data_IF_988708230230
#
_entry.id   IF_988708230230
#
_cell.length_a   1.000
_cell.length_b   1.000
_cell.length_c   1.000
_cell.angle_alpha   90.00
_cell.angle_beta   90.00
_cell.angle_gamma   90.00
#
_symmetry.space_group_name_H-M   'P 1'
#
loop_
_entity.id
_entity.type
_entity.pdbx_description
1 polymer ?
#
# COMPACT_ATOMS: atom_id res chain seq x y z
N UNK A 1 16.54 6.53 -9.78
CA UNK A 1 15.69 5.60 -8.73
C UNK A 1 16.12 4.17 -8.81
N UNK A 2 15.82 3.46 -7.57
CA UNK A 2 16.41 2.39 -7.27
C UNK A 2 15.08 1.96 -6.24
N UNK A 3 14.87 0.18 -6.85
CA UNK A 3 14.12 -0.31 -6.27
C UNK A 3 14.46 -1.62 -5.38
N UNK A 4 14.40 -1.95 -4.31
CA UNK A 4 14.79 -2.55 -3.46
C UNK A 4 13.22 -3.48 -2.99
N UNK A 5 13.57 -4.87 -2.98
CA UNK A 5 12.73 -6.24 -2.94
C UNK A 5 12.85 -6.00 -1.24
N UNK A 6 11.35 -6.00 -0.47
CA UNK A 6 11.11 -6.48 1.03
C UNK A 6 11.08 -7.58 1.78
N UNK A 7 11.37 -7.64 2.42
CA UNK A 7 11.08 -9.28 3.23
C UNK A 7 9.76 -10.16 2.33
N UNK A 8 9.22 -9.78 1.92
CA UNK A 8 8.49 -10.18 0.96
C UNK A 8 8.42 -9.50 -0.40
N UNK A 9 9.04 -10.72 -1.51
CA UNK A 9 9.80 -10.19 -2.61
C UNK A 9 9.22 -9.35 -3.63
N UNK A 10 7.58 -9.55 -3.76
CA UNK A 10 6.71 -8.93 -4.21
C UNK A 10 6.24 -7.72 -4.01
N UNK A 11 6.67 -6.67 -2.74
CA UNK A 11 6.51 -6.06 -2.12
C UNK A 11 7.49 -4.68 -2.50
N UNK A 12 8.09 -3.90 -3.32
CA UNK A 12 8.90 -3.27 -3.17
C UNK A 12 8.89 -1.95 -2.89
N UNK A 13 9.83 -1.60 -2.55
CA UNK A 13 9.92 -0.32 -2.30
C UNK A 13 11.06 0.95 -2.95
N UNK A 14 10.42 1.91 -3.70
CA UNK A 14 10.67 2.76 -4.77
C UNK A 14 11.69 3.44 -4.37
N UNK A 15 12.78 3.94 -4.45
CA UNK A 15 13.43 5.37 -4.07
C UNK A 15 14.12 5.70 -5.05
N UNK A 16 13.54 6.69 -5.11
CA UNK A 16 13.90 8.53 -6.00
C UNK A 16 15.32 9.24 -5.56
N UNK A 17 15.80 9.19 -6.84
CA UNK A 17 16.96 10.67 -7.13
C UNK A 17 16.83 11.45 -6.54
N UNK A 18 17.00 11.98 -5.18
CA UNK A 18 16.20 13.74 -5.43
C UNK A 18 17.45 14.84 -5.63
N UNK A 19 17.42 15.71 -6.37
CA UNK A 19 18.61 16.66 -6.74
C UNK A 19 17.76 17.78 -6.35
N UNK A 20 18.60 18.42 -5.12
CA UNK A 20 18.85 19.76 -4.49
C UNK A 20 19.86 20.61 -4.85
N UNK A 21 19.04 21.83 -4.77
CA UNK A 21 19.99 23.02 -4.83
C UNK A 21 19.16 24.11 -3.96
N UNK A 22 19.87 25.83 -3.57
CA UNK A 22 19.13 26.74 -2.74
C UNK A 22 18.21 26.87 -3.39
N UNK A 23 17.67 26.55 -4.67
CA UNK A 23 15.81 27.18 -4.86
C UNK A 23 15.16 25.62 -4.24
N UNK A 24 15.58 24.54 -4.11
CA UNK A 24 14.74 23.71 -3.36
C UNK A 24 14.87 21.86 -4.27
N UNK A 25 14.42 21.55 -4.83
CA UNK A 25 14.62 20.11 -4.93
C UNK A 25 13.52 19.80 -6.65
N UNK A 26 13.97 18.88 -7.26
CA UNK A 26 13.27 18.07 -8.24
C UNK A 26 13.68 16.63 -8.21
N UNK A 27 12.52 16.14 -8.53
CA UNK A 27 12.63 14.63 -8.12
C UNK A 27 11.35 14.18 -9.38
N UNK A 28 12.29 12.98 -10.09
CA UNK A 28 11.30 11.88 -10.77
C UNK A 28 11.12 11.13 -9.76
N UNK A 29 9.57 11.22 -9.68
CA UNK A 29 8.61 10.26 -8.75
C UNK A 29 8.41 8.92 -9.67
N UNK A 30 8.35 8.66 -11.02
CA UNK A 30 7.53 7.71 -11.31
C UNK A 30 8.18 7.50 -12.93
N UNK A 31 8.60 6.43 -13.44
CA UNK A 31 9.59 6.16 -14.25
C UNK A 31 8.69 4.33 -14.86
N UNK A 32 8.10 4.47 -15.47
CA UNK A 32 7.01 2.93 -15.95
C UNK A 32 7.88 2.24 -16.47
N UNK A 33 8.76 2.24 -17.31
CA UNK A 33 9.69 1.59 -18.48
C UNK A 33 11.32 1.27 -17.48
N UNK A 34 11.10 1.76 -16.42
CA UNK A 34 12.46 1.27 -15.39
C UNK A 34 11.76 0.62 -14.09
N UNK A 35 10.40 0.63 -13.65
CA UNK A 35 9.71 -0.14 -13.01
C UNK A 35 9.20 -1.46 -14.21
N UNK A 36 8.67 -1.71 -15.39
CA UNK A 36 8.59 -2.79 -15.79
C UNK A 36 9.78 -3.68 -16.10
N UNK A 37 11.37 -2.36 -16.35
CA UNK A 37 12.38 -3.76 -16.44
C UNK A 37 12.86 -4.46 -15.32
N UNK A 38 12.32 -3.76 -14.15
CA UNK A 38 12.41 -4.24 -12.43
C UNK A 38 11.91 -5.55 -12.34
N UNK A 39 10.76 -5.34 -12.61
CA UNK A 39 9.42 -6.41 -12.11
C UNK A 39 9.33 -7.59 -13.17
N UNK A 40 9.46 -7.20 -14.46
CA UNK A 40 9.72 -8.52 -15.20
C UNK A 40 8.53 -8.43 -16.48
N UNK A 41 7.54 -7.52 -15.75
CA UNK A 41 5.96 -7.31 -16.31
C UNK A 41 5.54 -5.90 -16.50
N UNK A 42 4.27 -5.63 -17.18
CA UNK A 42 3.93 -4.47 -17.44
C UNK A 42 2.65 -4.22 -16.10
N UNK A 43 2.60 -2.87 -15.95
CA UNK A 43 1.70 -2.14 -15.39
C UNK A 43 1.04 -1.25 -15.52
N UNK A 44 -0.24 -0.94 -16.26
CA UNK A 44 -0.40 -0.22 -16.61
C UNK A 44 -1.39 0.87 -15.40
N UNK A 45 -0.79 1.80 -14.96
CA UNK A 45 -1.48 2.52 -14.09
C UNK A 45 -2.43 3.79 -14.38
N UNK A 46 -3.76 3.59 -14.19
CA UNK A 46 -5.18 4.33 -15.12
C UNK A 46 -5.42 5.52 -14.24
N UNK A 47 -5.36 5.61 -12.65
CA UNK A 47 -5.96 6.48 -11.76
C UNK A 47 -4.79 7.22 -10.66
N UNK A 48 -4.73 8.38 -10.68
CA UNK A 48 -4.28 8.45 -9.43
C UNK A 48 -5.27 8.98 -8.52
N UNK A 49 -4.80 9.04 -7.24
CA UNK A 49 -5.54 9.82 -6.31
C UNK A 49 -5.11 10.28 -5.03
N UNK A 50 -5.32 11.10 -4.24
CA UNK A 50 -4.65 11.56 -3.12
C UNK A 50 -5.62 11.94 -1.84
N UNK A 51 -5.14 11.90 -0.85
CA UNK A 51 -5.96 11.78 0.27
C UNK A 51 -5.60 12.84 1.39
N UNK A 52 -6.20 13.71 2.04
CA UNK A 52 -5.20 14.42 3.38
C UNK A 52 -5.95 13.98 4.59
N UNK A 53 -4.92 13.96 5.56
CA UNK A 53 -5.86 13.32 6.73
C UNK A 53 -4.88 14.05 7.65
N UNK A 54 -5.41 13.85 9.50
CA UNK A 54 -4.76 14.11 10.68
C UNK A 54 -4.18 13.10 11.02
N UNK A 55 -3.09 13.11 11.92
CA UNK A 55 -2.40 12.34 12.74
C UNK A 55 -3.44 11.20 13.13
N UNK A 56 -2.96 10.10 13.45
CA UNK A 56 -3.67 8.67 13.59
C UNK A 56 -5.10 8.53 12.70
N UNK A 57 -5.29 9.02 12.06
CA UNK A 57 -6.09 8.01 10.43
C UNK A 57 -5.44 7.01 10.28
N UNK A 58 -6.14 6.03 10.36
CA UNK A 58 -5.94 4.38 9.77
C UNK A 58 -6.70 4.08 9.11
N UNK A 59 -6.16 3.80 7.33
CA UNK A 59 -7.12 3.58 6.34
C UNK A 59 -6.66 2.16 6.15
N UNK A 60 -7.66 0.92 5.63
CA UNK A 60 -7.20 0.05 5.76
C UNK A 60 -7.53 -0.86 6.71
N UNK A 61 -7.45 -2.56 6.62
CA UNK A 61 -6.68 -2.77 5.12
C UNK A 61 -7.39 -3.33 3.99
N UNK A 62 -7.46 -2.83 2.57
CA UNK A 62 -8.11 -2.69 2.16
C UNK A 62 -7.85 -2.98 0.63
N UNK A 63 -8.39 -4.15 -0.45
CA UNK A 63 -8.60 -4.33 -1.61
C UNK A 63 -9.27 -5.03 -2.19
N UNK A 64 -9.27 -4.98 -3.84
CA UNK A 64 -10.17 -5.52 -4.54
C UNK A 64 -9.88 -6.80 -4.94
N UNK A 65 -10.87 -7.35 -5.09
CA UNK A 65 -11.08 -8.74 -6.12
C UNK A 65 -10.93 -9.14 -7.60
N UNK A 66 -10.56 -9.29 -8.22
CA UNK A 66 -10.43 -10.05 -9.63
C UNK A 66 -12.11 -9.35 -9.83
N UNK A 67 -11.99 -8.93 -11.16
CA UNK A 67 -11.46 -8.67 -12.01
C UNK A 67 -11.21 -7.23 -11.82
N UNK A 68 -11.14 -6.52 -11.11
CA UNK A 68 -10.95 -5.10 -10.48
C UNK A 68 -9.77 -5.37 -9.11
N UNK A 69 -8.71 -6.01 -9.39
CA UNK A 69 -7.68 -6.22 -8.77
C UNK A 69 -6.47 -5.02 -8.96
N UNK A 70 -6.28 -4.30 -7.42
CA UNK A 70 -5.78 -3.56 -7.71
C UNK A 70 -4.10 -3.44 -7.55
N UNK A 71 -2.63 -3.17 -8.35
CA UNK A 71 -1.52 -2.70 -7.82
C UNK A 71 -1.84 -1.10 -7.50
N UNK A 72 -1.07 -1.37 -6.27
CA UNK A 72 -1.14 0.42 -5.80
C UNK A 72 0.94 1.12 -5.76
N UNK A 73 0.87 1.96 -6.55
CA UNK A 73 2.30 2.80 -5.77
C UNK A 73 1.75 3.89 -5.06
N UNK A 74 2.49 3.87 -3.81
CA UNK A 74 1.94 4.92 -2.98
C UNK A 74 3.13 5.57 -2.59
N UNK A 75 2.81 7.00 -2.04
CA UNK A 75 4.02 7.92 -1.65
C UNK A 75 3.29 8.89 -0.87
N UNK A 76 4.16 9.64 0.03
CA UNK A 76 3.56 10.22 0.68
C UNK A 76 4.50 11.71 0.20
N UNK A 77 2.74 12.85 0.09
CA UNK A 77 3.66 14.58 -0.63
C UNK A 77 4.19 15.36 0.46
N UNK A 78 3.63 15.11 1.35
CA UNK A 78 3.53 15.85 2.74
C UNK A 78 3.34 15.13 3.92
N UNK A 79 4.42 15.44 5.02
CA UNK A 79 4.03 14.94 6.58
C UNK A 79 4.98 13.17 6.48
N UNK A 80 4.24 12.35 7.07
CA UNK A 80 4.27 10.80 7.33
C UNK A 80 3.65 10.08 7.66
N UNK A 81 3.50 8.83 7.01
CA UNK A 81 2.53 7.82 7.55
C UNK A 81 3.83 5.92 7.74
N UNK A 82 2.41 5.07 8.54
CA UNK A 82 3.40 4.00 8.34
C UNK A 82 2.45 2.85 7.39
N UNK A 83 3.02 2.75 6.39
CA UNK A 83 2.27 1.80 5.34
C UNK A 83 2.71 0.50 5.05
N UNK A 84 1.06 -0.30 5.33
CA UNK A 84 1.09 -1.55 5.41
C UNK A 84 0.72 -2.33 3.91
N UNK A 85 1.78 -3.49 3.52
CA UNK A 85 1.01 -4.14 2.37
C UNK A 85 0.71 -6.11 3.00
N UNK A 86 0.04 -6.44 3.33
CA UNK A 86 -0.16 -8.04 3.54
C UNK A 86 -0.52 -9.27 3.01
N UNK A 87 0.44 -9.83 2.72
CA UNK A 87 -0.04 -10.76 1.51
C UNK A 87 -1.18 -11.58 2.00
N UNK A 88 -2.41 -11.94 0.94
CA UNK A 88 -3.53 -12.71 1.21
C UNK A 88 -4.16 -13.60 0.00
N UNK A 89 -2.81 -14.42 -0.34
CA UNK A 89 -2.62 -15.08 -1.53
C UNK A 89 -2.75 -16.35 -0.46
N UNK A 90 -3.97 -17.52 -0.78
CA UNK A 90 -3.72 -18.59 -0.01
C UNK A 90 -2.89 -19.34 -1.02
N UNK A 91 -2.26 -20.66 -0.36
CA UNK A 91 -1.14 -21.16 -0.55
C UNK A 91 0.26 -20.33 -0.95
N UNK A 92 -0.03 -18.80 -0.71
CA UNK A 92 2.04 -18.28 -0.12
C UNK A 92 2.73 -18.60 0.95
N UNK A 93 4.14 -18.71 0.44
CA UNK A 93 4.49 -19.11 1.72
C UNK A 93 4.84 -17.77 2.72
N UNK A 94 3.69 -16.56 2.25
CA UNK A 94 4.15 -15.90 2.93
C UNK A 94 2.83 -14.99 3.73
N UNK A 95 1.78 -15.79 3.10
CA UNK A 95 0.40 -16.09 3.59
C UNK A 95 0.18 -15.15 5.22
N UNK A 96 -0.34 -14.39 5.16
CA UNK A 96 -0.34 -13.34 6.13
C UNK A 96 0.76 -13.02 6.93
N UNK A 97 1.84 -13.13 6.18
CA UNK A 97 2.66 -11.69 6.35
C UNK A 97 2.92 -10.53 6.48
N UNK A 98 3.04 -9.61 6.80
CA UNK A 98 3.49 -8.43 6.19
C UNK A 98 4.00 -7.41 5.91
N UNK A 99 4.53 -6.53 5.09
CA UNK A 99 5.61 -5.60 5.08
C UNK A 99 5.13 -4.02 5.61
N UNK A 100 5.85 -3.60 6.65
CA UNK A 100 5.36 -2.22 7.29
C UNK A 100 6.57 -1.33 6.87
N UNK A 101 6.57 -0.09 6.36
CA UNK A 101 7.69 0.97 5.74
C UNK A 101 6.77 2.21 6.10
N UNK A 102 8.22 3.28 7.16
CA UNK A 102 7.85 4.43 7.04
C UNK A 102 7.70 5.44 5.62
N UNK A 103 6.59 6.04 5.03
CA UNK A 103 7.00 6.90 4.01
C UNK A 103 6.49 8.42 4.29
N UNK A 104 7.38 9.04 4.07
CA UNK A 104 7.37 10.63 4.25
C UNK A 104 7.72 11.49 2.92
N UNK A 105 7.07 12.63 3.25
CA UNK A 105 7.90 13.97 2.62
C UNK A 105 9.15 13.90 2.43
N UNK A 106 10.04 13.71 3.32
CA UNK A 106 11.76 13.56 4.15
C UNK A 106 11.87 12.75 2.76
N UNK A 107 11.79 11.28 3.46
CA UNK A 107 12.28 9.92 2.77
C UNK A 107 12.16 9.62 1.24
N UNK A 108 11.22 10.58 1.11
CA UNK A 108 10.39 10.78 -0.52
C UNK A 108 10.25 9.25 -1.05
N UNK A 109 10.40 8.01 -0.09
CA UNK A 109 9.94 6.30 -0.64
C UNK A 109 9.08 6.46 -0.80
N UNK A 110 8.54 5.24 -1.85
CA UNK A 110 6.87 5.06 -2.18
C UNK A 110 7.01 3.50 -2.12
N UNK A 111 6.15 2.81 -2.21
CA UNK A 111 5.78 1.78 -1.67
C UNK A 111 5.22 1.04 -3.05
N UNK A 112 5.48 -0.01 -3.74
CA UNK A 112 4.53 -0.55 -4.47
C UNK A 112 4.20 -1.97 -4.11
N UNK A 113 2.84 -2.41 -3.93
CA UNK A 113 2.19 -3.05 -3.18
C UNK A 113 1.28 -3.98 -4.61
N UNK A 114 1.46 -5.01 -4.66
CA UNK A 114 0.31 -5.77 -5.96
C UNK A 114 -0.53 -6.37 -5.37
N UNK A 115 -0.96 -7.07 -6.42
CA UNK A 115 -2.63 -7.38 -6.67
C UNK A 115 -1.72 -9.23 -5.90
N UNK A 116 -3.55 -9.18 -5.11
CA UNK A 116 -2.98 -10.22 -4.30
C UNK A 116 -2.68 -9.81 -3.09
N UNK A 117 -2.27 -8.33 -2.17
CA UNK A 117 -2.18 -7.56 -1.11
C UNK A 117 -3.62 -6.70 -0.46
N UNK A 118 -3.80 -7.05 0.81
CA UNK A 118 -4.25 -6.18 1.78
C UNK A 118 -3.51 -4.97 1.87
N UNK A 119 -3.94 -3.71 1.65
CA UNK A 119 -3.26 -2.41 2.08
C UNK A 119 -3.85 -1.68 2.93
N UNK A 120 -2.78 -1.17 4.18
CA UNK A 120 -3.27 -0.13 4.74
C UNK A 120 -1.79 0.90 5.30
N UNK A 121 -2.18 2.24 5.63
CA UNK A 121 -1.84 3.11 6.21
C UNK A 121 -2.56 3.64 7.96
N UNK A 122 -1.67 4.06 8.61
CA UNK A 122 -1.72 5.01 9.49
C UNK A 122 -0.91 6.49 9.39
N UNK A 123 -1.55 7.66 10.11
CA UNK A 123 -0.92 8.51 9.55
C UNK A 123 -0.30 9.24 11.13
N UNK A 124 0.95 9.25 10.62
CA UNK A 124 1.91 9.67 11.91
C UNK A 124 1.86 11.20 12.33
N UNK A 125 1.87 12.03 11.17
CA UNK A 125 2.25 13.78 11.34
C UNK A 125 0.51 14.41 11.00
N UNK A 126 0.24 15.36 11.22
CA UNK A 126 -1.08 16.31 10.95
C UNK A 126 -0.79 16.51 9.74
N UNK A 127 -1.75 17.09 8.80
CA UNK A 127 -1.99 17.32 7.78
C UNK A 127 -1.14 16.56 6.76
N UNK A 128 -0.94 15.19 6.64
CA UNK A 128 -0.15 14.54 5.89
C UNK A 128 -1.01 14.16 4.32
N UNK A 129 -0.09 14.54 3.19
CA UNK A 129 -0.89 14.14 2.37
C UNK A 129 -0.63 13.55 1.60
N UNK A 130 -1.32 12.19 1.26
CA UNK A 130 -1.52 10.66 0.39
C UNK A 130 -1.51 10.56 -0.63
N UNK A 131 -0.34 10.18 -1.41
CA UNK A 131 -1.02 9.89 -3.14
C UNK A 131 -0.58 8.60 -3.30
N UNK A 132 -1.66 8.14 -4.32
CA UNK A 132 -1.10 7.18 -4.75
C UNK A 132 -1.96 6.71 -6.62
N UNK A 133 -0.82 5.91 -7.25
CA UNK A 133 -1.56 5.43 -8.86
C UNK A 133 -2.25 3.83 -8.00
N UNK A 134 -3.14 3.77 -9.66
CA UNK A 134 -3.73 2.72 -9.06
C UNK A 134 -3.98 1.81 -10.69
N UNK A 135 -3.10 0.24 -10.79
CA UNK A 135 -3.60 0.00 -12.33
C UNK A 135 -4.95 -0.65 -12.55
N UNK A 136 -6.19 -0.20 -11.93
CA UNK A 136 -7.88 -0.13 -12.30
C UNK A 136 -8.67 0.00 -11.31
N UNK A 137 -9.59 0.21 -12.08
CA UNK A 137 -10.40 1.92 -11.59
C UNK A 137 -11.15 1.06 -10.23
N UNK A 138 -11.63 1.90 -9.33
CA UNK A 138 -12.56 1.60 -8.41
C UNK A 138 -13.83 1.00 -8.44
N UNK A 139 -14.07 -0.37 -7.97
CA UNK A 139 -15.15 -1.18 -8.18
C UNK A 139 -15.41 -1.19 -6.59
N UNK A 140 -17.24 -0.90 -5.84
CA UNK A 140 -17.44 -1.41 -5.20
C UNK A 140 -18.07 -2.47 -4.24
N UNK A 141 -18.27 -3.07 -5.93
CA UNK A 141 -18.70 -4.71 -5.82
C UNK A 141 -17.81 -5.35 -5.51
N UNK A 142 -16.56 -5.13 -6.20
CA UNK A 142 -14.74 -6.29 -5.58
C UNK A 142 -14.03 -5.95 -4.34
N UNK A 143 -14.61 -4.56 -3.61
CA UNK A 143 -14.13 -4.01 -2.73
C UNK A 143 -14.27 -4.74 -1.22
N UNK A 144 -12.79 -5.08 -1.01
CA UNK A 144 -12.89 -5.88 0.58
C UNK A 144 -12.08 -5.13 1.59
N UNK A 145 -11.98 -5.85 2.95
CA UNK A 145 -11.30 -5.48 3.73
C UNK A 145 -10.81 -6.69 4.66
N UNK A 146 -9.95 -5.93 5.72
CA UNK A 146 -9.45 -7.35 6.75
C UNK A 146 -9.25 -6.25 7.70
N UNK A 147 -9.54 -6.83 8.53
CA UNK A 147 -9.97 -6.01 10.45
C UNK A 147 -7.89 -5.60 10.29
N UNK A 148 -7.93 -4.17 10.33
CA UNK A 148 -6.64 -3.82 11.08
C UNK A 148 -5.53 -4.16 12.51
N UNK A 149 -6.77 -4.65 13.39
CA UNK A 149 -6.52 -4.96 14.77
C UNK A 149 -6.68 -6.82 14.84
N UNK A 150 -6.46 -7.62 13.22
CA UNK A 150 -6.47 -8.97 13.26
C UNK A 150 -5.26 -9.03 14.60
N UNK A 151 -4.99 -10.16 15.48
CA UNK A 151 -4.20 -10.43 16.21
C UNK A 151 -3.27 -11.63 15.60
N UNK A 152 -3.43 -12.21 14.75
CA UNK A 152 -2.94 -13.39 13.65
C UNK A 152 -1.89 -12.41 12.24
N UNK A 153 -2.02 -11.34 12.42
CA UNK A 153 -1.42 -10.19 11.25
C UNK A 153 -0.35 -9.77 12.25
N UNK A 154 -0.64 -9.43 13.53
CA UNK A 154 0.33 -8.46 14.48
C UNK A 154 0.90 -7.50 14.07
N UNK A 155 0.27 -6.52 13.56
CA UNK A 155 0.77 -5.58 12.85
C UNK A 155 1.06 -4.52 13.91
N UNK A 156 2.16 -3.89 14.31
CA UNK A 156 2.02 -2.85 14.95
C UNK A 156 2.54 -1.25 14.21
N UNK A 157 1.51 -0.70 14.44
CA UNK A 157 0.75 0.36 13.87
C UNK A 157 1.99 1.61 14.74
N UNK A 158 2.37 1.32 15.28
CA UNK A 158 3.33 2.22 16.38
C UNK A 158 2.27 3.31 17.34
N UNK A 159 1.25 3.25 16.72
CA UNK A 159 0.32 4.58 17.73
C UNK A 159 -0.59 3.59 18.65
N UNK A 160 -1.24 4.13 19.89
CA UNK A 160 -2.00 3.06 20.83
C UNK A 160 -3.42 3.11 20.04
N UNK A 161 -3.78 2.58 20.38
CA UNK A 161 -5.36 1.96 19.55
C UNK A 161 -6.47 3.50 20.06
N UNK A 162 -6.19 3.61 21.16
CA UNK A 162 -6.90 4.63 21.58
C UNK A 162 -6.72 6.15 20.90
N UNK A 163 -5.53 6.33 20.33
CA UNK A 163 -5.19 7.20 18.62
C UNK A 163 -5.33 7.11 17.97
N UNK A 164 -6.21 6.02 17.39
CA UNK A 164 -6.43 5.20 16.13
C UNK A 164 -8.35 6.17 15.85
N UNK A 165 -7.65 6.74 14.38
CA UNK A 165 -9.02 7.73 13.64
C UNK A 165 -9.31 6.56 12.36
N UNK A 166 -10.18 5.76 12.69
CA UNK A 166 -11.21 4.94 11.66
C UNK A 166 -12.52 5.33 10.80
N UNK A 167 -12.51 4.57 10.10
CA UNK A 167 -13.64 4.82 9.53
C UNK A 167 -15.04 3.94 10.00
N UNK A 168 -16.58 4.12 9.90
CA UNK A 168 -17.11 2.73 10.30
C UNK A 168 -17.14 1.73 9.75
N UNK A 169 -16.58 2.07 8.03
CA UNK A 169 -16.34 0.81 6.98
C UNK A 169 -15.13 0.15 7.95
N UNK A 170 -13.99 0.60 8.30
CA UNK A 170 -12.65 -0.08 8.41
C UNK A 170 -13.09 -0.69 10.24
N UNK A 171 -14.17 -0.29 10.90
CA UNK A 171 -14.51 -1.09 12.18
C UNK A 171 -14.71 -2.01 12.06
N UNK A 172 -15.37 -2.69 10.92
CA UNK A 172 -16.40 -3.52 11.20
C UNK A 172 -15.73 -4.54 10.11
N UNK A 173 -14.58 -4.73 9.57
CA UNK A 173 -13.98 -5.35 8.82
C UNK A 173 -13.69 -7.08 9.19
N UNK A 174 -13.83 -8.20 8.31
CA UNK A 174 -13.49 -9.53 8.92
C UNK A 174 -11.92 -9.38 9.49
N UNK A 175 -11.40 -10.69 10.38
CA UNK A 175 -10.31 -10.96 10.69
C UNK A 175 -10.21 -12.00 9.07
N UNK A 176 -8.94 -11.95 8.54
CA UNK A 176 -7.93 -12.52 7.94
C UNK A 176 -8.45 -13.91 8.03
N UNK A 177 -8.55 -14.65 8.65
CA UNK A 177 -9.08 -16.38 8.81
C UNK A 177 -10.96 -16.81 8.55
N UNK A 178 -11.31 -15.35 8.77
CA UNK A 178 -13.38 -15.37 8.86
C UNK A 178 -13.07 -14.89 6.83
N UNK A 179 -12.08 -14.73 6.33
CA UNK A 179 -12.38 -13.90 4.89
C UNK A 179 -12.31 -14.61 3.95
N UNK A 180 -13.52 -14.99 3.21
CA UNK A 180 -13.81 -16.47 2.08
C UNK A 180 -12.86 -15.56 0.71
N UNK A 181 -13.31 -14.61 0.49
CA UNK A 181 -12.46 -14.00 -0.79
C UNK A 181 -11.34 -13.52 -1.07
N UNK A 182 -10.09 -14.39 -1.16
CA UNK A 182 -9.26 -13.80 -1.14
C UNK A 182 -8.40 -14.29 -2.29
N UNK A 183 -7.38 -13.99 -2.69
CA UNK A 183 -6.15 -14.58 -3.84
C UNK A 183 -5.91 -16.05 -4.04
N UNK A 184 -5.32 -16.52 -4.87
CA UNK A 184 -4.48 -17.73 -4.76
C UNK A 184 -3.21 -17.84 -5.41
N UNK A 185 -2.00 -18.11 -5.44
CA UNK A 185 -0.88 -17.68 -5.08
C UNK A 185 -0.62 -18.67 -6.41
N UNK A 186 0.42 -17.80 -7.20
CA UNK A 186 0.76 -18.60 -8.48
C UNK A 186 -0.28 -18.12 -9.58
N UNK A 187 -1.44 -17.61 -9.35
CA UNK A 187 -2.21 -17.05 -10.50
C UNK A 187 -1.74 -15.75 -11.35
N UNK A 188 -1.68 -15.80 -12.50
CA UNK A 188 -1.22 -14.15 -12.82
C UNK A 188 -3.19 -13.62 -13.05
N UNK A 189 -2.77 -12.05 -11.73
CA UNK A 189 -3.85 -11.42 -12.02
C UNK A 189 -3.97 -10.79 -13.34
N UNK A 190 -2.48 -10.33 -13.84
CA UNK A 190 -2.49 -9.07 -14.44
C UNK A 190 -2.97 -9.35 -16.39
N UNK A 191 -3.39 -10.55 -16.52
CA UNK A 191 -3.95 -10.73 -17.74
C UNK A 191 -5.37 -10.72 -17.68
#
# INVERSE_FOLDING_TARGET
MQFLRTSIPDVVIVEPIVHGDDRGYFVETFRNDKLEEFLGYKINFCQDNESKSSKGVLRGLHYQLAPHAQTKLVRVISGCVLDVAVDIRKNSPTFGQHVAVELSSENKKQLLVPRGFAHGFVVLEENTVFAYKVDNYYSPDCDRGIAFDDENLNIDWILKKEELKLSEKDTKQPKLRDTKDLFEFGVNYYE
#
